data_IF_638580141122
#
_entry.id   IF_638580141122
#
_cell.length_a   1.000
_cell.length_b   1.000
_cell.length_c   1.000
_cell.angle_alpha   90.00
_cell.angle_beta   90.00
_cell.angle_gamma   90.00
#
_symmetry.space_group_name_H-M   'P 1'
#
loop_
_entity.id
_entity.type
_entity.pdbx_description
1 polymer ?
#
# COMPACT_ATOMS: atom_id res chain seq x y z
N UNK A 1 4.86 2.63 17.53
CA UNK A 1 5.08 2.52 16.24
C UNK A 1 5.28 1.10 15.95
N UNK A 2 4.66 0.43 14.62
CA UNK A 2 5.05 -1.12 14.69
C UNK A 2 6.07 -0.98 13.72
N UNK A 3 7.20 -1.72 13.70
CA UNK A 3 8.02 -1.90 12.56
C UNK A 3 7.58 -3.26 11.62
N UNK A 4 7.95 -2.39 10.08
CA UNK A 4 7.53 -3.69 9.31
C UNK A 4 7.89 -5.31 9.58
N UNK A 5 6.80 -5.97 8.94
CA UNK A 5 6.90 -7.38 9.42
C UNK A 5 8.53 -7.85 8.62
N UNK A 6 9.08 -8.69 9.47
CA UNK A 6 10.71 -9.37 8.89
C UNK A 6 10.32 -9.24 7.42
N UNK A 7 9.46 -10.43 6.95
CA UNK A 7 9.40 -10.61 5.67
C UNK A 7 8.94 -9.76 4.61
N UNK A 8 8.80 -8.63 4.55
CA UNK A 8 8.53 -7.51 4.10
C UNK A 8 10.46 -6.74 3.45
N UNK A 9 9.92 -6.72 2.23
CA UNK A 9 10.93 -6.23 1.00
C UNK A 9 11.58 -4.30 1.45
N UNK A 10 12.55 -4.30 1.67
CA UNK A 10 13.03 -2.85 1.19
C UNK A 10 13.76 -3.26 0.31
N UNK A 11 13.53 -2.31 -1.03
CA UNK A 11 14.44 -2.44 -2.13
C UNK A 11 15.91 -1.69 -1.58
N UNK A 12 17.12 -2.15 -2.34
CA UNK A 12 18.23 -2.35 -1.99
C UNK A 12 18.85 -1.92 -3.24
N UNK A 13 19.02 -0.25 -3.12
CA UNK A 13 19.06 0.65 -3.97
C UNK A 13 19.72 1.89 -3.84
N UNK A 14 20.32 2.41 -4.36
CA UNK A 14 21.37 3.95 -3.90
C UNK A 14 20.05 5.62 -4.41
N UNK A 15 19.11 5.27 -3.54
CA UNK A 15 17.85 6.05 -3.30
C UNK A 15 18.13 7.27 -2.23
N UNK A 16 17.78 8.61 -2.13
CA UNK A 16 18.39 9.35 -1.37
C UNK A 16 17.54 9.11 -0.36
N UNK A 17 18.21 9.83 0.73
CA UNK A 17 18.08 8.98 2.59
C UNK A 17 16.30 9.44 2.22
N UNK A 18 15.88 10.86 1.73
CA UNK A 18 14.40 11.19 2.34
C UNK A 18 13.30 10.08 1.46
N UNK A 19 13.97 9.31 0.33
CA UNK A 19 12.75 8.33 -0.30
C UNK A 19 12.93 7.82 0.73
N UNK A 20 11.88 6.67 1.13
CA UNK A 20 11.34 5.56 1.41
C UNK A 20 10.91 4.47 0.42
N UNK A 21 10.57 3.05 0.45
CA UNK A 21 10.18 2.33 -0.03
C UNK A 21 9.90 1.08 0.72
N UNK A 22 9.12 0.52 -0.10
CA UNK A 22 8.48 -1.02 1.04
C UNK A 22 7.44 -1.59 0.16
N UNK A 23 7.87 -3.02 -0.15
CA UNK A 23 7.30 -3.86 -0.96
C UNK A 23 6.70 -5.13 0.43
N UNK A 24 5.47 -5.29 0.23
CA UNK A 24 5.11 -6.37 0.90
C UNK A 24 5.21 -7.21 0.60
N UNK A 25 5.15 -8.91 1.53
CA UNK A 25 4.72 -10.31 1.29
C UNK A 25 3.61 -10.41 1.36
N UNK A 26 3.01 -11.77 1.24
CA UNK A 26 1.70 -12.38 2.33
C UNK A 26 1.51 -12.38 3.31
N UNK A 27 2.82 -12.03 4.09
CA UNK A 27 2.79 -12.56 5.83
C UNK A 27 2.63 -11.30 6.55
N UNK A 28 2.07 -11.32 7.80
CA UNK A 28 2.00 -10.45 8.38
C UNK A 28 0.36 -9.78 8.66
N UNK A 29 -0.48 -10.12 8.02
CA UNK A 29 -2.28 -9.93 8.11
C UNK A 29 -3.28 -10.65 8.49
N UNK A 30 -4.13 -11.01 8.49
CA UNK A 30 -5.16 -11.85 9.66
C UNK A 30 -6.22 -12.21 8.39
N UNK A 31 -6.32 -11.97 7.06
CA UNK A 31 -7.12 -12.77 6.28
C UNK A 31 -6.83 -14.19 6.59
N UNK A 32 -7.69 -15.11 5.90
CA UNK A 32 -8.06 -16.40 5.68
C UNK A 32 -7.89 -17.07 4.40
N UNK A 33 -7.48 -18.36 4.51
CA UNK A 33 -7.35 -18.82 3.18
C UNK A 33 -8.92 -18.72 2.05
N UNK A 34 -8.43 -18.14 0.67
CA UNK A 34 -6.93 -18.54 0.32
C UNK A 34 -6.40 -17.47 0.40
N UNK A 35 -6.56 -15.72 1.09
CA UNK A 35 -5.98 -14.73 1.03
C UNK A 35 -4.97 -14.80 1.97
N UNK A 36 -4.68 -15.85 2.85
CA UNK A 36 -3.97 -15.54 3.94
C UNK A 36 -2.38 -15.40 3.50
N UNK A 37 -2.31 -13.89 4.42
CA UNK A 37 -2.56 -13.51 5.47
C UNK A 37 -2.91 -11.77 5.52
N UNK A 38 -2.09 -11.51 4.45
CA UNK A 38 -1.79 -9.79 4.08
C UNK A 38 -2.02 -9.92 3.12
N UNK A 39 -3.23 -9.68 2.80
CA UNK A 39 -4.26 -9.05 1.81
C UNK A 39 -4.79 -7.71 1.86
N UNK A 40 -4.03 -7.01 0.73
CA UNK A 40 -4.16 -5.77 0.76
C UNK A 40 -5.77 -4.95 -0.42
N UNK A 41 -6.32 -6.27 -1.34
CA UNK A 41 -7.11 -5.91 -2.62
C UNK A 41 -8.59 -6.03 -1.99
N UNK A 42 -9.31 -5.11 -2.46
CA UNK A 42 -10.83 -4.80 -2.09
C UNK A 42 -11.78 -5.54 -2.97
N UNK A 43 -10.84 -6.30 -3.99
CA UNK A 43 -12.18 -6.29 -4.88
C UNK A 43 -11.79 -8.12 -5.39
N UNK A 44 -11.29 -8.84 -4.39
CA UNK A 44 -10.69 -9.89 -4.96
C UNK A 44 -11.64 -11.12 -4.31
N UNK A 45 -12.88 -10.83 -3.20
CA UNK A 45 -13.80 -11.56 -2.51
C UNK A 45 -12.91 -11.78 -1.07
N UNK A 46 -12.02 -11.03 -0.60
CA UNK A 46 -11.85 -11.38 0.59
C UNK A 46 -12.65 -11.04 1.77
N UNK A 47 -12.64 -11.39 3.01
CA UNK A 47 -13.11 -10.32 3.76
C UNK A 47 -13.24 -8.85 3.91
N UNK A 48 -13.78 -7.63 4.18
CA UNK A 48 -13.77 -6.22 3.90
C UNK A 48 -12.90 -5.95 5.47
N UNK A 49 -13.19 -6.41 6.36
CA UNK A 49 -12.86 -6.17 7.72
C UNK A 49 -11.33 -6.37 7.78
N UNK A 50 -10.77 -8.04 7.28
CA UNK A 50 -9.64 -8.10 7.26
C UNK A 50 -8.84 -7.65 6.16
N UNK A 51 -9.36 -6.84 5.17
CA UNK A 51 -8.64 -6.43 4.13
C UNK A 51 -8.40 -4.98 4.45
N UNK A 52 -9.08 -4.11 5.69
CA UNK A 52 -9.05 -3.30 5.88
C UNK A 52 -8.03 -3.37 7.26
N UNK A 53 -8.10 -4.05 8.20
CA UNK A 53 -7.04 -4.15 9.32
C UNK A 53 -5.79 -4.37 8.46
N UNK A 54 -5.72 -5.03 7.22
CA UNK A 54 -4.51 -4.92 6.84
C UNK A 54 -3.68 -4.25 6.27
N UNK A 55 -4.86 -3.21 5.45
CA UNK A 55 -4.26 -1.60 5.10
C UNK A 55 -4.03 -1.00 6.29
N UNK A 56 -4.19 -0.84 7.94
CA UNK A 56 -4.03 -0.33 8.98
C UNK A 56 -2.83 -1.02 9.01
N UNK A 57 -2.47 -2.01 9.30
CA UNK A 57 -1.21 -2.44 9.56
C UNK A 57 -0.13 -1.94 8.64
N UNK A 58 -0.22 -2.08 7.19
CA UNK A 58 1.00 -1.22 5.98
C UNK A 58 1.12 0.22 6.67
N UNK A 59 -0.46 1.19 6.79
CA UNK A 59 0.00 2.28 7.15
C UNK A 59 0.35 2.63 8.57
N UNK A 60 0.48 1.79 9.55
CA UNK A 60 1.81 1.88 10.35
C UNK A 60 3.04 0.90 10.14
N UNK A 61 3.36 0.37 9.17
CA UNK A 61 4.44 0.19 9.01
C UNK A 61 5.12 1.27 8.46
N UNK A 62 4.40 2.37 7.49
CA UNK A 62 4.77 3.71 6.90
C UNK A 62 4.54 4.92 7.77
N UNK A 63 4.53 4.11 8.36
CA UNK A 63 5.03 5.36 10.41
C UNK A 63 3.95 6.02 9.71
N UNK A 64 2.46 5.54 10.04
CA UNK A 64 1.06 6.76 9.40
C UNK A 64 0.97 7.40 8.43
N UNK A 65 1.83 7.21 7.89
CA UNK A 65 1.23 7.46 6.30
C UNK A 65 0.75 6.77 5.53
N UNK A 66 -0.41 7.42 4.88
CA UNK A 66 -1.84 6.45 4.40
C UNK A 66 -1.26 6.12 2.88
N UNK A 67 -1.42 5.04 2.48
CA UNK A 67 -1.21 4.63 1.19
C UNK A 67 -2.45 5.17 0.32
N UNK A 68 -2.34 5.91 -0.83
CA UNK A 68 -3.46 6.08 -1.92
C UNK A 68 -3.82 4.29 -2.71
N UNK A 69 -4.47 4.33 -2.64
CA UNK A 69 -5.01 2.79 -3.77
C UNK A 69 -6.03 2.89 -4.81
N UNK A 70 -5.60 2.93 -5.74
CA UNK A 70 -6.01 3.00 -7.12
C UNK A 70 -7.31 2.08 -7.29
N UNK A 71 -7.71 2.62 -8.50
CA UNK A 71 -8.69 1.09 -9.13
C UNK A 71 -7.72 0.86 -10.27
N UNK A 72 -6.98 -0.24 -10.23
CA UNK A 72 -6.42 -0.66 -11.39
C UNK A 72 -6.95 -1.50 -12.12
N UNK A 73 -7.25 -0.88 -13.49
CA UNK A 73 -7.21 -1.04 -14.50
C UNK A 73 -6.83 -1.46 -16.41
N UNK A 74 -5.53 -1.66 -15.90
CA UNK A 74 -4.18 -2.95 -17.02
C UNK A 74 -4.61 -1.24 -17.78
N UNK A 75 -4.90 -0.31 -17.21
CA UNK A 75 -4.50 0.61 -18.46
C UNK A 75 -2.94 1.33 -18.21
N UNK A 76 -2.62 2.95 -18.90
CA UNK A 76 -1.67 4.06 -19.05
C UNK A 76 -1.57 4.67 -18.33
N UNK A 77 -2.93 4.91 -17.40
CA UNK A 77 -3.10 6.61 -17.02
C UNK A 77 -2.61 6.55 -15.92
N UNK A 78 -1.76 7.94 -15.95
CA UNK A 78 -1.04 8.16 -14.38
C UNK A 78 -1.71 9.63 -13.44
N UNK A 79 -1.48 9.54 -12.59
CA UNK A 79 -2.13 10.09 -11.29
C UNK A 79 -1.19 11.32 -10.54
N UNK A 80 -1.55 12.26 -10.29
CA UNK A 80 -0.61 13.17 -9.43
C UNK A 80 -1.53 12.63 -7.58
N UNK A 81 -0.76 12.11 -6.87
CA UNK A 81 -0.67 11.99 -5.76
C UNK A 81 -0.93 13.70 -4.59
N UNK A 82 -1.90 14.15 -4.51
CA UNK A 82 -1.98 14.97 -3.44
C UNK A 82 -3.09 14.44 -2.16
N UNK A 83 -2.76 15.27 -1.10
CA UNK A 83 -3.85 14.77 0.27
C UNK A 83 -4.78 14.77 -0.11
N UNK A 84 -5.83 15.34 -0.80
CA UNK A 84 -7.04 15.18 -1.05
C UNK A 84 -7.83 14.33 -1.55
N UNK A 85 -6.24 13.61 -2.33
CA UNK A 85 -7.06 12.24 -3.17
C UNK A 85 -7.69 10.85 -2.17
N UNK A 86 -9.29 10.65 -2.68
CA UNK A 86 -9.33 9.42 -2.44
C UNK A 86 -8.75 7.92 -3.24
N UNK A 87 -9.35 6.94 -2.14
CA UNK A 87 -8.95 5.71 -2.76
C UNK A 87 -9.88 5.68 -4.13
N UNK A 88 -9.61 4.45 -4.94
CA UNK A 88 -10.12 4.38 -5.95
C UNK A 88 -10.24 5.38 -7.59
N UNK A 89 -9.17 6.29 -7.58
CA UNK A 89 -9.38 6.75 -8.74
C UNK A 89 -8.65 5.74 -10.03
N UNK A 90 -9.25 5.92 -10.71
CA UNK A 90 -8.93 4.91 -12.39
C UNK A 90 -7.62 5.07 -12.84
N UNK A 91 -6.91 4.92 -12.60
CA UNK A 91 -5.34 4.64 -13.01
C UNK A 91 -4.25 3.22 -12.62
N UNK A 92 -2.91 3.20 -13.01
CA UNK A 92 -2.13 2.22 -13.03
C UNK A 92 -1.17 2.32 -12.67
N UNK A 93 -0.70 3.77 -12.57
CA UNK A 93 0.38 4.68 -11.92
C UNK A 93 0.05 5.54 -11.30
N UNK A 94 0.46 5.96 -10.00
CA UNK A 94 0.67 7.28 -9.42
C UNK A 94 2.48 8.04 -9.47
N UNK A 95 2.36 9.44 -9.16
CA UNK A 95 3.24 10.22 -8.81
C UNK A 95 3.20 11.10 -8.03
N UNK A 96 4.38 11.53 -7.16
CA UNK A 96 3.88 12.86 -6.09
C UNK A 96 5.25 13.40 -5.91
N UNK A 97 5.15 14.83 -5.66
CA UNK A 97 5.99 15.36 -5.25
C UNK A 97 5.93 15.88 -4.03
N UNK A 98 5.11 15.64 -3.09
CA UNK A 98 4.52 15.84 -2.23
C UNK A 98 5.07 14.93 -0.76
N UNK A 99 5.57 15.31 0.31
CA UNK A 99 6.06 14.21 1.04
C UNK A 99 5.05 14.35 2.63
N UNK A 100 4.92 12.68 2.60
CA UNK A 100 3.87 12.12 3.49
C UNK A 100 2.69 11.76 2.51
N UNK A 101 2.98 11.33 1.15
CA UNK A 101 2.20 10.42 1.13
C UNK A 101 2.67 8.90 0.38
N UNK A 102 2.30 8.05 0.48
CA UNK A 102 2.57 7.03 -0.18
C UNK A 102 1.68 6.10 -1.77
N UNK A 103 2.51 6.46 -2.54
CA UNK A 103 2.22 5.29 -3.97
C UNK A 103 2.96 3.75 -3.03
#
# INVERSE_FOLDING_TARGET
MQAPHPDWLRPDWPAPARVQALCTTRAGGCSRAPFDSLNLGDHVGDDPQAVQANRQRLQAALRGVRPVFLQQVHGTQVVDLHPGLADGAVADACVSTTPGLAC
#
